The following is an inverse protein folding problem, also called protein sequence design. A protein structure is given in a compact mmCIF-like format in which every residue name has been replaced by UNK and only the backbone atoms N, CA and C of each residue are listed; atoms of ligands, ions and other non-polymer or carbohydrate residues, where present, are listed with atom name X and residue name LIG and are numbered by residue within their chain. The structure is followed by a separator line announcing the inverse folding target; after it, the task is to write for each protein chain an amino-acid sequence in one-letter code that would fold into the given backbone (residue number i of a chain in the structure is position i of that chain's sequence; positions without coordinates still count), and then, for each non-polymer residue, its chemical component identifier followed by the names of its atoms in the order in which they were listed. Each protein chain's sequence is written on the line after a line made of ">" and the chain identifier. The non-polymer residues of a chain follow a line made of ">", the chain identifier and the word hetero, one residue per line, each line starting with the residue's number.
data_IF_910310535168
#
_entry.id   IF_910310535168
#
_cell.length_a   1.000
_cell.length_b   1.000
_cell.length_c   1.000
_cell.angle_alpha   90.00
_cell.angle_beta   90.00
_cell.angle_gamma   90.00
#
_symmetry.space_group_name_H-M   'P 1'
#
loop_
_entity.id
_entity.type
_entity.pdbx_description
1 polymer ?
#
# COMPACT_ATOMS: atom_id res chain seq x y z
N UNK A 1 -24.87 1.24 -0.19
CA UNK A 1 -23.90 1.21 0.90
C UNK A 1 -23.50 0.52 1.05
N UNK A 2 -21.55 0.61 0.79
CA UNK A 2 -20.42 0.07 0.64
C UNK A 2 -19.41 1.26 0.69
N UNK A 3 -18.84 1.88 1.82
CA UNK A 3 -17.91 2.53 1.55
C UNK A 3 -16.88 1.86 1.49
N UNK A 4 -15.26 1.08 0.19
CA UNK A 4 -14.30 0.75 0.32
C UNK A 4 -13.37 1.39 0.11
N UNK A 5 -13.30 2.59 0.69
CA UNK A 5 -11.95 3.15 0.93
C UNK A 5 -11.87 3.02 2.51
N UNK A 6 -10.54 1.99 2.99
CA UNK A 6 -10.27 1.30 4.03
C UNK A 6 -8.75 1.45 4.41
N UNK A 7 -8.54 1.25 5.37
CA UNK A 7 -6.81 1.23 6.03
C UNK A 7 -6.71 -0.17 5.74
N UNK A 8 -5.27 -0.40 4.70
CA UNK A 8 -4.49 -1.66 4.31
C UNK A 8 -3.52 -0.99 5.65
N UNK A 9 -2.98 -2.72 6.26
CA UNK A 9 -2.05 -2.51 7.24
C UNK A 9 -0.66 -3.11 6.37
N UNK A 10 0.32 -2.70 6.38
CA UNK A 10 1.86 -3.37 6.06
C UNK A 10 2.18 -3.68 7.64
N UNK A 11 2.72 -4.93 7.62
CA UNK A 11 3.26 -5.54 8.62
C UNK A 11 4.69 -5.73 8.71
N UNK A 12 5.86 -5.99 9.61
CA UNK A 12 7.14 -6.37 9.50
C UNK A 12 7.13 -6.97 10.42
N UNK A 13 7.83 -8.03 10.19
CA UNK A 13 8.47 -9.09 11.17
C UNK A 13 9.35 -8.42 12.07
N UNK A 14 9.57 -8.51 13.65
CA UNK A 14 10.21 -8.23 14.37
C UNK A 14 10.87 -9.90 15.00
N UNK A 15 12.19 -10.02 14.93
CA UNK A 15 12.98 -10.91 14.92
C UNK A 15 12.78 -11.08 16.90
N UNK A 16 13.03 -9.99 17.71
CA UNK A 16 12.93 -10.44 18.67
C UNK A 16 11.87 -10.20 19.65
N UNK A 17 10.56 -10.23 19.33
CA UNK A 17 9.39 -10.65 19.71
C UNK A 17 8.68 -11.81 18.66
N UNK A 18 9.45 -12.41 17.85
CA UNK A 18 8.71 -13.21 16.98
C UNK A 18 7.46 -13.11 16.33
N UNK A 19 6.79 -11.77 16.17
CA UNK A 19 5.94 -11.57 16.06
C UNK A 19 5.92 -10.55 14.24
N UNK A 20 4.64 -10.43 13.70
CA UNK A 20 3.99 -9.83 12.94
C UNK A 20 3.64 -7.92 13.40
N UNK A 21 4.65 -7.37 13.42
CA UNK A 21 4.10 -6.01 14.23
C UNK A 21 3.89 -5.16 13.10
N UNK A 22 2.63 -4.17 12.79
CA UNK A 22 2.31 -2.69 12.50
C UNK A 22 3.46 -1.89 12.29
N UNK A 23 3.61 -1.67 10.65
CA UNK A 23 4.93 -0.88 10.48
C UNK A 23 4.18 0.56 10.15
N UNK A 24 3.03 0.43 9.35
CA UNK A 24 2.50 1.33 9.00
C UNK A 24 0.87 0.98 8.68
N UNK A 25 0.27 1.96 8.18
CA UNK A 25 -1.12 2.11 7.32
C UNK A 25 -1.08 2.99 6.29
N UNK A 26 -2.00 2.62 5.27
CA UNK A 26 -1.76 2.65 3.74
C UNK A 26 -3.41 3.07 3.92
N UNK A 27 -4.22 4.17 3.44
CA UNK A 27 -5.45 4.59 3.22
C UNK A 27 -5.33 4.32 1.83
N UNK A 28 -6.76 3.01 1.60
CA UNK A 28 -6.75 2.28 -0.06
C UNK A 28 -8.27 2.14 -0.61
N UNK A 29 -8.42 2.09 -1.72
CA UNK A 29 -9.63 2.33 -2.29
C UNK A 29 -10.43 0.67 -2.78
N UNK A 30 -10.62 -0.31 -2.35
CA UNK A 30 -10.81 -1.02 -2.42
C UNK A 30 -9.97 -1.99 -3.36
N UNK A 31 -8.87 -1.58 -2.79
CA UNK A 31 -7.13 -2.38 -3.30
C UNK A 31 -7.84 -4.08 -4.03
N UNK A 32 -7.02 -4.39 -4.92
CA UNK A 32 -7.35 -5.58 -5.72
C UNK A 32 -6.38 -6.54 -5.47
N UNK A 33 -5.33 -5.41 -5.48
CA UNK A 33 -3.69 -6.19 -6.09
C UNK A 33 -2.52 -5.00 -5.18
N UNK A 34 -1.58 -6.21 -4.77
CA UNK A 34 -0.25 -5.44 -3.67
C UNK A 34 1.33 -5.67 -4.40
N UNK A 35 1.51 -4.99 -5.34
CA UNK A 35 2.98 -5.59 -5.71
C UNK A 35 4.64 -5.06 -5.27
N UNK A 36 5.35 -5.84 -4.74
CA UNK A 36 6.87 -5.42 -4.44
C UNK A 36 7.71 -5.85 -5.69
N UNK A 37 8.03 -4.37 -6.01
CA UNK A 37 9.54 -4.69 -6.92
C UNK A 37 10.85 -4.02 -6.69
N UNK A 38 11.93 -3.91 -7.72
CA UNK A 38 12.98 -3.57 -6.89
C UNK A 38 13.19 -2.51 -8.15
N UNK A 39 13.63 -1.42 -8.33
CA UNK A 39 14.71 -0.90 -9.76
C UNK A 39 16.15 -0.50 -8.95
N UNK A 40 16.87 -1.17 -9.21
CA UNK A 40 18.04 -0.65 -8.54
C UNK A 40 18.72 -0.74 -7.13
N UNK A 41 19.15 0.22 -6.48
CA UNK A 41 18.67 0.40 -4.93
C UNK A 41 17.53 0.89 -4.68
N UNK A 42 16.78 0.65 -4.91
CA UNK A 42 15.21 1.22 -4.87
C UNK A 42 14.04 0.12 -4.80
N UNK A 43 13.16 0.03 -3.46
CA UNK A 43 12.37 -0.92 -3.35
C UNK A 43 11.11 -0.21 -3.34
N UNK A 44 10.28 -0.77 -4.03
CA UNK A 44 8.54 0.04 -4.69
C UNK A 44 7.74 -1.09 -4.25
N UNK A 45 6.75 -0.43 -3.82
CA UNK A 45 5.10 -1.13 -3.66
C UNK A 45 3.99 -0.28 -4.40
N UNK A 46 3.38 -1.40 -5.55
CA UNK A 46 2.10 -0.91 -6.11
C UNK A 46 1.00 -1.20 -5.75
N UNK A 47 -0.10 -0.29 -5.96
CA UNK A 47 -1.41 -0.83 -5.08
C UNK A 47 -2.28 -0.59 -6.18
N UNK A 48 -3.22 -1.48 -6.57
CA UNK A 48 -4.14 -1.33 -7.58
C UNK A 48 -5.28 -1.12 -6.87
N UNK A 49 -5.73 0.08 -6.71
CA UNK A 49 -6.95 0.93 -6.36
C UNK A 49 -8.50 0.17 -7.62
N UNK A 50 -9.25 -0.17 -6.89
CA UNK A 50 -10.61 -0.79 -7.83
C UNK A 50 -11.95 0.06 -7.88
N UNK A 51 -12.14 0.01 -6.39
CA UNK A 51 -13.40 0.54 -6.28
C UNK A 51 -13.52 1.58 -4.85
N UNK A 52 -14.31 2.86 -5.18
CA UNK A 52 -13.92 3.50 -3.60
C UNK A 52 -15.70 3.47 -2.75
N UNK A 53 -16.14 2.54 -3.49
CA UNK A 53 -17.75 2.12 -2.76
C UNK A 53 -18.91 3.03 -3.81
N UNK A 54 -18.45 3.59 -4.81
CA UNK A 54 -19.18 4.82 -5.97
C UNK A 54 -18.72 4.69 -7.49
N UNK A 55 -17.08 4.31 -7.34
CA UNK A 55 -16.79 4.99 -8.35
C UNK A 55 -16.01 3.63 -8.79
N UNK A 56 -15.23 3.14 -10.12
CA UNK A 56 -14.07 2.66 -10.07
C UNK A 56 -13.00 3.52 -11.04
N UNK A 57 -13.60 5.16 -10.71
CA UNK A 57 -12.67 6.24 -11.07
C UNK A 57 -11.58 6.47 -10.31
N UNK A 58 -10.94 5.28 -9.76
CA UNK A 58 -10.04 5.33 -8.41
C UNK A 58 -8.18 5.31 -8.77
N UNK A 59 -7.67 5.90 -8.08
CA UNK A 59 -6.37 6.18 -8.77
C UNK A 59 -5.38 4.96 -8.07
N UNK A 60 -4.52 4.52 -8.80
CA UNK A 60 -3.63 3.69 -8.32
C UNK A 60 -2.02 3.97 -7.56
N UNK A 61 -1.46 3.46 -7.30
CA UNK A 61 -0.52 4.30 -6.42
C UNK A 61 1.08 3.07 -6.41
N UNK A 62 2.14 4.51 -6.41
CA UNK A 62 3.36 3.23 -6.65
C UNK A 62 4.06 4.23 -5.41
N UNK A 63 4.46 3.68 -4.39
CA UNK A 63 5.43 4.05 -3.29
C UNK A 63 6.58 3.29 -2.99
N UNK A 64 7.25 4.14 -2.95
CA UNK A 64 8.94 4.14 -2.80
C UNK A 64 9.35 3.85 -0.80
N UNK A 65 10.33 3.01 -0.63
CA UNK A 65 10.37 2.61 0.54
C UNK A 65 11.61 3.72 0.98
N UNK A 66 11.64 4.49 2.31
CA UNK A 66 12.46 5.12 2.70
C UNK A 66 12.24 5.32 4.12
N UNK A 67 13.44 5.46 4.82
CA UNK A 67 13.79 5.55 6.39
C UNK A 67 12.76 4.28 7.05
N UNK A 68 12.70 3.44 6.77
CA UNK A 68 11.71 2.56 7.12
C UNK A 68 10.02 2.44 6.60
N UNK A 69 10.11 3.13 6.32
CA UNK A 69 8.11 2.95 5.59
C UNK A 69 8.17 3.49 4.12
N UNK A 70 7.01 2.79 3.60
CA UNK A 70 6.23 3.30 2.29
C UNK A 70 5.72 4.29 2.27
N UNK A 71 6.18 5.36 1.32
CA UNK A 71 6.27 7.08 1.21
C UNK A 71 5.33 6.78 -0.44
N UNK A 72 4.75 7.63 -0.38
CA UNK A 72 3.44 7.74 -1.90
C UNK A 72 4.68 8.87 -3.06
N UNK A 73 5.04 8.09 -3.90
CA UNK A 73 5.75 8.55 -4.81
C UNK A 73 5.40 8.63 -6.17
N UNK A 74 4.19 7.80 -6.70
CA UNK A 74 3.14 8.47 -7.78
C UNK A 74 2.22 7.81 -7.76
N UNK A 75 1.52 8.92 -8.54
CA UNK A 75 -0.20 8.18 -8.43
C UNK A 75 -0.44 7.62 -9.95
N UNK A 76 -0.81 7.13 -10.30
CA UNK A 76 -1.98 6.38 -11.92
C UNK A 76 -3.15 6.28 -11.71
N UNK A 77 -3.38 7.26 -13.02
CA UNK A 77 -4.85 7.45 -13.44
C UNK A 77 -5.27 6.52 -14.84
#
# INVERSE_FOLDING_TARGET
>A
NGNHNIDSVVYKWNPGTKTFEVNQTISTSGAYDWEFFTVGPYHFLAVANAFDGTSTQTDSSIYIWLGGAFQLFQTIR
#
